data_IF_817621776552
#
_entry.id   IF_817621776552
#
_cell.length_a   1.000
_cell.length_b   1.000
_cell.length_c   1.000
_cell.angle_alpha   90.00
_cell.angle_beta   90.00
_cell.angle_gamma   90.00
#
_symmetry.space_group_name_H-M   'P 1'
#
loop_
_entity.id
_entity.type
_entity.pdbx_description
1 polymer ?
#
# COMPACT_ATOMS: atom_id res chain seq x y z
N UNK A 1 -15.67 -21.41 -7.48
CA UNK A 1 -16.64 -20.17 -7.86
C UNK A 1 -15.49 -19.48 -7.67
N UNK A 2 -14.88 -18.55 -8.32
CA UNK A 2 -13.71 -17.59 -8.08
C UNK A 2 -14.69 -16.12 -7.90
N UNK A 3 -14.66 -15.80 -7.00
CA UNK A 3 -15.09 -14.37 -7.06
C UNK A 3 -14.03 -13.70 -7.86
N UNK A 4 -14.78 -12.91 -8.73
CA UNK A 4 -13.42 -11.81 -9.57
C UNK A 4 -13.05 -10.57 -8.34
N UNK A 5 -12.13 -10.52 -7.39
CA UNK A 5 -11.98 -9.61 -6.77
C UNK A 5 -11.96 -8.47 -7.37
N UNK A 6 -12.77 -7.20 -7.18
CA UNK A 6 -12.33 -5.79 -7.87
C UNK A 6 -10.67 -5.62 -7.63
N UNK A 7 -10.78 -4.93 -8.61
CA UNK A 7 -9.11 -4.09 -8.56
C UNK A 7 -9.34 -2.81 -7.88
N UNK A 8 -8.34 -2.24 -6.81
CA UNK A 8 -8.07 -1.25 -6.59
C UNK A 8 -6.94 -0.09 -7.01
N UNK A 9 -7.16 0.79 -7.49
CA UNK A 9 -5.55 1.91 -8.11
C UNK A 9 -5.13 1.91 -6.62
N UNK A 10 -3.90 1.49 -6.92
CA UNK A 10 -2.71 1.53 -6.11
C UNK A 10 -1.38 2.22 -6.89
N UNK A 11 -0.88 3.37 -5.76
CA UNK A 11 0.17 4.09 -6.04
C UNK A 11 1.19 3.99 -4.88
N UNK A 12 2.95 3.81 -5.81
CA UNK A 12 3.78 3.44 -4.42
C UNK A 12 5.15 4.61 -4.91
N UNK A 13 5.11 5.42 -3.83
CA UNK A 13 6.39 6.47 -3.83
C UNK A 13 7.39 6.55 -2.92
N UNK A 14 8.63 6.34 -2.75
CA UNK A 14 9.47 7.11 -1.92
C UNK A 14 9.39 8.42 -1.39
N UNK A 15 9.32 9.19 -0.55
CA UNK A 15 9.48 10.63 0.01
C UNK A 15 11.01 10.53 0.98
N UNK A 16 11.45 11.32 0.97
CA UNK A 16 12.72 11.92 1.43
C UNK A 16 12.24 12.99 2.55
N UNK A 17 11.97 12.61 3.61
CA UNK A 17 11.18 13.59 4.79
C UNK A 17 12.41 14.59 5.81
N UNK A 18 13.43 13.31 5.51
CA UNK A 18 15.00 14.22 6.58
C UNK A 18 15.93 13.31 5.79
N UNK A 19 17.12 14.19 6.30
CA UNK A 19 18.55 13.34 5.81
C UNK A 19 18.60 12.01 6.03
N UNK A 20 17.94 11.36 7.18
CA UNK A 20 17.85 10.47 7.79
C UNK A 20 17.19 9.14 7.32
N UNK A 21 15.40 9.20 7.13
CA UNK A 21 14.74 8.71 6.89
C UNK A 21 13.82 8.67 5.15
N UNK A 22 13.51 7.76 4.85
CA UNK A 22 12.79 7.97 3.89
C UNK A 22 11.96 7.27 4.09
N UNK A 23 10.83 7.56 3.40
CA UNK A 23 8.96 7.31 3.96
C UNK A 23 8.48 6.88 2.79
N UNK A 24 7.61 5.91 2.69
CA UNK A 24 7.25 4.53 2.05
C UNK A 24 5.78 5.24 1.79
N UNK A 25 5.73 5.98 1.01
CA UNK A 25 3.60 6.37 0.67
C UNK A 25 3.38 5.68 -0.20
N UNK A 26 2.07 4.98 0.03
CA UNK A 26 1.49 4.07 -0.52
C UNK A 26 0.11 4.85 -0.60
N UNK A 27 -0.55 5.52 -1.67
CA UNK A 27 -1.74 5.98 -2.11
C UNK A 27 -2.65 5.02 -2.69
N UNK A 28 -4.26 5.17 -2.73
CA UNK A 28 -4.94 4.06 -2.89
C UNK A 28 -6.50 4.78 -2.79
N UNK A 29 -7.29 4.82 -4.06
CA UNK A 29 -8.29 5.13 -4.06
C UNK A 29 -9.41 4.42 -3.69
N UNK A 30 -10.15 4.17 -2.60
CA UNK A 30 -11.04 3.56 -2.31
C UNK A 30 -12.60 3.57 -2.18
N UNK A 31 -12.75 4.22 -3.81
CA UNK A 31 -14.30 4.88 -4.20
C UNK A 31 -14.77 3.65 -4.50
N UNK A 32 -14.47 2.64 -4.90
CA UNK A 32 -15.00 1.29 -5.80
C UNK A 32 -15.76 0.72 -4.46
N UNK A 33 -14.73 0.34 -3.73
CA UNK A 33 -14.88 -0.51 -2.28
C UNK A 33 -15.82 -0.08 -1.37
N UNK A 34 -16.28 1.37 -1.04
CA UNK A 34 -16.45 2.53 -0.37
C UNK A 34 -18.36 2.50 -1.12
N UNK A 35 -18.04 2.27 -2.50
CA UNK A 35 -19.53 2.32 -3.17
C UNK A 35 -20.19 1.17 -3.46
N UNK A 36 -19.56 0.01 -3.56
CA UNK A 36 -20.04 -1.32 -3.20
C UNK A 36 -20.59 -1.65 -1.96
N UNK A 37 -20.15 -1.19 -0.61
CA UNK A 37 -20.07 -1.56 0.52
C UNK A 37 -20.85 -0.58 1.55
N UNK A 38 -21.71 -0.29 1.03
CA UNK A 38 -22.37 1.07 1.48
C UNK A 38 -22.87 1.17 2.83
N UNK A 39 -22.69 -0.31 3.55
CA UNK A 39 -23.29 -0.21 4.85
C UNK A 39 -21.76 -0.56 5.80
N UNK A 40 -20.69 -0.38 5.84
CA UNK A 40 -19.55 -0.65 6.13
C UNK A 40 -19.26 0.68 6.85
N UNK A 41 -19.46 0.89 8.28
CA UNK A 41 -18.68 2.16 9.30
C UNK A 41 -17.10 2.24 8.76
N UNK A 42 -16.71 0.69 8.77
CA UNK A 42 -15.18 0.77 9.14
C UNK A 42 -14.59 -0.10 7.95
N UNK A 43 -13.52 0.30 6.71
CA UNK A 43 -12.62 -0.73 5.97
C UNK A 43 -11.21 -1.02 6.90
N UNK A 44 -11.56 -2.44 7.08
CA UNK A 44 -10.20 -3.07 7.16
C UNK A 44 -9.11 -3.63 6.44
N UNK A 45 -7.89 -2.72 5.94
CA UNK A 45 -7.12 -2.96 5.17
C UNK A 45 -5.94 -3.77 5.73
N UNK A 46 -5.16 -4.22 4.30
CA UNK A 46 -3.79 -4.73 4.70
C UNK A 46 -3.04 -4.29 3.57
N UNK A 47 -1.60 -3.69 4.26
CA UNK A 47 -0.49 -3.49 2.89
C UNK A 47 0.38 -4.12 3.20
N UNK A 48 0.72 -4.98 2.43
CA UNK A 48 2.01 -6.02 2.42
C UNK A 48 3.12 -5.66 1.16
N UNK A 49 4.25 -5.01 2.05
CA UNK A 49 5.64 -4.61 0.89
C UNK A 49 6.37 -5.71 0.79
N UNK A 50 6.81 -6.32 -0.51
CA UNK A 50 7.85 -7.06 -0.47
C UNK A 50 8.76 -6.14 -0.93
N UNK A 51 9.95 -7.05 -0.23
CA UNK A 51 11.60 -5.92 -0.87
C UNK A 51 12.25 -6.98 -1.95
N UNK A 52 12.56 -6.91 -2.88
CA UNK A 52 13.65 -7.41 -3.67
C UNK A 52 14.96 -7.01 -3.79
N UNK A 53 15.46 -8.03 -2.96
CA UNK A 53 17.37 -7.64 -3.17
C UNK A 53 17.80 -8.50 -4.50
N UNK A 54 18.97 -7.25 -4.94
CA UNK A 54 20.07 -7.64 -5.71
C UNK A 54 20.61 -9.30 -5.25
N UNK A 55 21.11 -9.31 -4.04
CA UNK A 55 21.57 -9.94 -3.71
C UNK A 55 20.95 -10.07 -2.33
N UNK A 56 20.80 -11.77 -1.11
CA UNK A 56 20.41 -11.87 -0.60
C UNK A 56 18.86 -12.66 -0.65
N UNK A 57 17.91 -12.84 0.73
CA UNK A 57 16.64 -13.12 0.21
C UNK A 57 15.79 -11.94 0.24
N UNK A 58 14.87 -11.83 -0.60
CA UNK A 58 14.03 -11.04 -0.35
C UNK A 58 12.84 -11.29 0.69
N UNK A 59 12.41 -10.42 1.49
CA UNK A 59 11.61 -9.98 2.50
C UNK A 59 10.09 -9.30 2.86
N UNK A 60 9.25 -9.72 3.54
CA UNK A 60 8.27 -9.04 3.29
C UNK A 60 7.79 -8.21 4.68
N UNK A 61 6.97 -7.54 4.82
CA UNK A 61 6.28 -6.48 5.45
C UNK A 61 4.70 -6.62 5.73
N UNK A 62 4.33 -6.64 6.65
CA UNK A 62 2.59 -6.73 6.43
C UNK A 62 1.74 -5.90 7.39
N UNK A 63 1.29 -4.90 7.61
CA UNK A 63 0.26 -3.50 8.45
C UNK A 63 -0.96 -3.94 8.47
N UNK A 64 -1.83 -4.25 9.05
CA UNK A 64 -3.05 -3.81 9.49
C UNK A 64 -3.55 -2.61 10.05
N UNK A 65 -4.86 -1.99 9.20
CA UNK A 65 -5.06 -0.58 9.47
C UNK A 65 -7.05 -0.63 9.62
N UNK A 66 -7.42 -0.31 10.27
CA UNK A 66 -8.90 0.15 10.39
C UNK A 66 -9.50 1.66 9.48
N UNK A 67 -9.69 1.66 8.69
CA UNK A 67 -9.99 3.13 8.32
C UNK A 67 -11.71 3.29 8.42
N UNK A 68 -12.13 4.25 8.86
CA UNK A 68 -13.47 5.13 8.89
C UNK A 68 -14.00 5.25 7.39
N UNK A 69 -15.20 5.08 7.37
CA UNK A 69 -16.03 5.71 6.24
C UNK A 69 -16.77 6.21 6.61
N UNK A 70 -17.58 6.91 5.71
CA UNK A 70 -19.34 8.03 5.96
C UNK A 70 -18.43 9.60 6.22
N UNK A 71 -19.58 10.49 6.63
CA UNK A 71 -19.71 11.78 6.31
C UNK A 71 -18.28 12.63 7.00
N UNK A 72 -17.65 11.69 7.70
CA UNK A 72 -16.59 12.62 8.60
C UNK A 72 -14.97 12.21 7.97
N UNK A 73 -15.25 11.46 6.92
CA UNK A 73 -13.91 10.98 5.86
C UNK A 73 -13.71 12.12 5.00
N UNK A 74 -12.13 12.17 4.93
CA UNK A 74 -11.79 13.76 3.93
C UNK A 74 -11.53 12.89 2.26
N UNK A 75 -12.54 12.29 2.17
CA UNK A 75 -12.75 11.77 0.92
C UNK A 75 -12.38 9.80 0.65
N UNK A 76 -11.72 9.75 -0.31
CA UNK A 76 -12.03 8.32 -0.74
C UNK A 76 -10.85 7.23 -1.04
N UNK A 77 -9.74 9.08 -1.01
CA UNK A 77 -8.21 8.37 -0.95
C UNK A 77 -7.66 8.15 0.58
N UNK A 78 -7.43 6.82 0.57
CA UNK A 78 -6.54 6.32 1.83
C UNK A 78 -5.17 6.28 1.58
N UNK A 79 -4.59 6.83 2.40
CA UNK A 79 -2.76 7.04 2.60
C UNK A 79 -1.79 6.19 3.62
N UNK A 80 -1.16 5.22 3.36
CA UNK A 80 -0.20 4.93 4.23
C UNK A 80 0.92 5.18 4.09
N UNK A 81 1.70 5.44 5.49
CA UNK A 81 2.88 6.28 5.16
C UNK A 81 3.80 6.01 6.70
N UNK A 82 4.68 5.15 5.94
CA UNK A 82 5.51 4.94 6.97
C UNK A 82 7.63 4.98 6.98
N UNK A 83 7.75 4.98 8.12
CA UNK A 83 9.29 5.53 7.67
C UNK A 83 9.86 3.80 7.23
N UNK A 84 10.97 3.97 6.48
CA UNK A 84 11.47 2.51 5.70
C UNK A 84 12.98 2.62 6.17
N UNK A 85 13.51 1.71 6.15
CA UNK A 85 14.95 1.65 6.19
C UNK A 85 15.04 0.39 4.85
N UNK A 86 15.27 0.99 3.22
CA UNK A 86 16.33 -0.29 1.98
C UNK A 86 17.50 -0.18 2.53
N UNK A 87 17.61 -1.98 2.59
CA UNK A 87 19.15 -1.86 2.57
C UNK A 87 19.80 -1.33 0.92
N UNK A 88 21.12 -1.55 0.93
CA UNK A 88 21.46 -0.88 -0.31
C UNK A 88 21.62 -1.87 -1.24
N UNK A 89 21.30 -3.34 -1.34
CA UNK A 89 20.64 -3.81 -2.23
C UNK A 89 19.15 -4.04 -2.82
N UNK A 90 19.05 -3.15 -2.19
CA UNK A 90 17.19 -3.02 -2.90
C UNK A 90 16.94 -2.47 -3.90
N UNK A 91 16.24 -3.68 -4.72
CA UNK A 91 15.88 -2.66 -6.62
C UNK A 91 14.98 -2.62 -6.63
N UNK A 92 13.47 -2.86 -5.99
CA UNK A 92 12.52 -3.24 -6.53
C UNK A 92 11.74 -3.28 -4.83
N UNK A 93 10.56 -2.78 -4.97
CA UNK A 93 9.46 -2.48 -4.03
C UNK A 93 8.27 -3.03 -4.57
N UNK A 94 7.43 -4.12 -4.07
CA UNK A 94 5.80 -4.17 -4.89
C UNK A 94 5.15 -4.39 -3.55
N UNK A 95 4.24 -3.80 -3.65
CA UNK A 95 2.85 -3.34 -2.60
C UNK A 95 1.96 -3.80 -3.15
N UNK A 96 1.09 -4.62 -2.19
CA UNK A 96 -0.03 -5.20 -2.48
C UNK A 96 -1.17 -4.38 -1.08
N UNK A 97 -2.46 -3.68 -1.44
CA UNK A 97 -3.42 -3.11 -0.52
C UNK A 97 -4.30 -4.38 -0.54
N UNK A 98 -5.33 -4.38 0.39
CA UNK A 98 -6.32 -5.33 0.58
C UNK A 98 -7.09 -5.14 1.11
N UNK A 99 -8.16 -5.11 0.94
CA UNK A 99 -9.45 -4.75 1.58
C UNK A 99 -9.90 -6.11 2.25
N UNK A 100 -9.83 -6.20 3.74
CA UNK A 100 -10.06 -8.18 4.16
C UNK A 100 -11.13 -8.71 4.47
N UNK A 101 -12.31 -7.37 3.60
CA UNK A 101 -14.05 -7.73 4.33
C UNK A 101 -14.23 -8.61 2.83
N UNK A 102 -13.75 -7.76 1.58
CA UNK A 102 -14.21 -8.09 0.41
C UNK A 102 -13.19 -8.73 -0.59
N UNK A 103 -12.15 -8.60 -0.29
CA UNK A 103 -11.38 -9.36 -0.82
C UNK A 103 -10.58 -8.55 -2.10
N UNK A 104 -11.13 -7.70 -2.32
CA UNK A 104 -10.55 -6.66 -3.36
C UNK A 104 -9.24 -5.82 -2.98
N UNK A 105 -8.25 -5.76 -4.12
CA UNK A 105 -6.92 -5.74 -3.99
C UNK A 105 -6.11 -4.77 -5.11
N UNK A 106 -5.51 -4.19 -4.50
CA UNK A 106 -4.40 -3.36 -5.78
C UNK A 106 -3.12 -3.45 -5.43
N UNK A 107 -2.10 -3.37 -6.37
CA UNK A 107 -0.92 -3.40 -6.25
C UNK A 107 -0.15 -2.43 -6.79
N UNK A 108 1.04 -1.56 -6.72
CA UNK A 108 2.03 -1.35 -7.54
C UNK A 108 3.57 -1.76 -7.24
N UNK A 109 4.19 -1.15 -8.02
CA UNK A 109 5.93 -1.34 -7.95
C UNK A 109 6.40 -0.46 -8.09
N UNK A 110 7.31 -0.52 -7.47
CA UNK A 110 8.40 0.92 -7.38
C UNK A 110 9.87 0.22 -7.41
N UNK A 111 10.59 0.43 -9.10
CA UNK A 111 12.12 0.19 -9.14
C UNK A 111 13.01 0.98 -8.50
N UNK A 112 13.84 0.84 -8.14
CA UNK A 112 14.55 1.63 -6.88
C UNK A 112 15.59 1.82 -7.77
N UNK A 113 16.11 1.72 -9.35
CA UNK A 113 17.21 1.63 -10.35
C UNK A 113 17.42 3.36 -10.53
N UNK A 114 18.18 3.98 -9.72
CA UNK A 114 18.64 5.42 -9.99
C UNK A 114 18.71 6.36 -9.02
N UNK A 115 17.82 5.99 -8.26
CA UNK A 115 18.10 6.97 -6.71
C UNK A 115 19.63 6.93 -6.83
N UNK A 116 20.51 8.06 -6.91
CA UNK A 116 21.64 8.50 -6.38
C UNK A 116 21.87 8.21 -4.97
N UNK A 117 22.47 7.00 -4.42
CA UNK A 117 22.59 6.83 -3.50
C UNK A 117 24.37 6.95 -2.90
#
# INVERSE_FOLDING_TARGET
MGSSAGSIPAAVRLERRSLAHEWLVVSSDLKKVISEEKALATLKLRVTVAVHLRKGEPFVHQEEFEQAVGEESEGTVWTYEAPIKLPKEAERLAVVIEELQTGTWGAAVLDLKGANR
#
